data_IF_098538990930
#
_entry.id   IF_098538990930
#
_cell.length_a   1.000
_cell.length_b   1.000
_cell.length_c   1.000
_cell.angle_alpha   90.00
_cell.angle_beta   90.00
_cell.angle_gamma   90.00
#
_symmetry.space_group_name_H-M   'P 1'
#
loop_
_entity.id
_entity.type
_entity.pdbx_description
1 polymer ?
#
# COMPACT_ATOMS: atom_id res chain seq x y z
N UNK A 1 -19.31 -11.67 -6.11
CA UNK A 1 -18.55 -11.14 -5.07
C UNK A 1 -17.74 -10.53 -5.16
N UNK A 2 -17.33 -8.95 -4.60
CA UNK A 2 -16.67 -7.63 -4.98
C UNK A 2 -15.29 -8.15 -4.33
N UNK A 3 -14.48 -7.75 -5.40
CA UNK A 3 -12.81 -7.65 -4.99
C UNK A 3 -12.51 -6.99 -3.38
N UNK A 4 -11.28 -7.73 -2.94
CA UNK A 4 -11.08 -7.34 -1.76
C UNK A 4 -10.38 -5.65 -1.50
N UNK A 5 -12.07 -5.35 -0.61
CA UNK A 5 -11.34 -3.49 -0.19
C UNK A 5 -11.34 -3.84 0.84
N UNK A 6 -9.92 -3.02 1.05
CA UNK A 6 -10.15 -2.48 2.44
C UNK A 6 -9.88 -0.96 2.72
N UNK A 7 -10.68 -0.25 3.17
CA UNK A 7 -10.63 1.26 3.28
C UNK A 7 -9.86 1.20 4.31
N UNK A 8 -9.45 2.23 5.51
CA UNK A 8 -8.77 2.87 5.86
C UNK A 8 -9.55 3.95 6.33
N UNK A 9 -9.57 4.40 8.25
CA UNK A 9 -10.85 4.86 8.78
C UNK A 9 -9.87 5.64 10.01
N UNK A 10 -10.21 6.58 10.62
CA UNK A 10 -9.91 7.39 11.57
C UNK A 10 -8.04 7.99 11.51
N UNK A 11 -7.86 8.30 9.90
CA UNK A 11 -6.16 9.03 10.16
C UNK A 11 -5.59 7.81 9.70
N UNK A 12 -5.73 6.54 9.71
CA UNK A 12 -5.03 5.56 9.44
C UNK A 12 -5.37 5.40 7.50
N UNK A 13 -3.79 5.02 7.14
CA UNK A 13 -4.25 5.20 5.33
C UNK A 13 -2.53 4.16 4.66
N UNK A 14 -2.89 3.51 3.98
CA UNK A 14 -1.73 2.64 3.34
C UNK A 14 -0.47 3.83 2.87
N UNK A 15 0.78 3.91 3.59
CA UNK A 15 1.67 4.21 3.03
C UNK A 15 2.65 3.34 1.92
N UNK A 16 2.82 4.02 0.90
CA UNK A 16 3.70 3.19 -0.23
C UNK A 16 5.48 3.87 -0.22
N UNK A 17 5.81 3.29 -0.16
CA UNK A 17 7.56 3.38 -0.76
C UNK A 17 7.78 2.97 -1.98
N UNK A 18 7.84 3.93 -2.83
CA UNK A 18 8.36 3.52 -4.24
C UNK A 18 9.47 2.66 -4.85
N UNK A 19 9.54 2.66 -5.63
CA UNK A 19 10.92 1.92 -6.00
C UNK A 19 12.13 3.01 -6.05
N UNK A 20 11.81 4.68 -5.96
CA UNK A 20 12.71 5.72 -6.35
C UNK A 20 12.68 6.14 -4.84
N UNK A 21 12.57 5.73 -3.82
CA UNK A 21 12.80 6.33 -2.60
C UNK A 21 11.64 7.16 -2.35
N UNK A 22 10.40 7.67 -2.97
CA UNK A 22 9.62 8.88 -2.46
C UNK A 22 7.98 7.94 -1.89
N UNK A 23 7.52 8.42 -1.38
CA UNK A 23 6.34 8.40 -0.65
C UNK A 23 5.15 8.65 -1.24
N UNK A 24 4.19 7.77 -1.26
CA UNK A 24 3.04 7.76 -1.45
C UNK A 24 1.61 7.31 -0.61
N UNK A 25 0.50 7.95 -0.92
CA UNK A 25 -0.79 7.49 0.20
C UNK A 25 -1.89 6.91 -0.59
N UNK A 26 -2.75 6.37 0.25
CA UNK A 26 -3.92 6.20 -0.10
C UNK A 26 -5.06 5.67 0.54
N UNK A 27 -6.12 5.71 1.15
CA UNK A 27 -7.40 5.83 2.12
C UNK A 27 -7.83 4.11 2.14
N UNK A 28 -7.24 3.85 0.71
CA UNK A 28 -7.86 2.29 1.07
C UNK A 28 -6.54 1.36 0.11
N UNK A 29 -6.83 0.15 0.31
CA UNK A 29 -6.29 -0.94 -0.45
C UNK A 29 -7.20 -1.85 -1.30
N UNK A 30 -7.04 -1.80 -2.51
CA UNK A 30 -7.95 -2.60 -3.59
C UNK A 30 -7.39 -3.70 -4.25
N UNK A 31 -7.34 -4.99 -3.75
CA UNK A 31 -6.82 -5.90 -4.63
C UNK A 31 -8.30 -6.19 -6.10
N UNK A 32 -7.42 -5.43 -6.72
CA UNK A 32 -8.30 -6.02 -8.51
C UNK A 32 -7.31 -5.32 -9.55
N UNK A 33 -7.30 -5.71 -10.27
CA UNK A 33 -6.67 -5.43 -11.71
C UNK A 33 -5.37 -6.45 -11.89
N UNK A 34 -5.38 -6.36 -13.43
CA UNK A 34 -3.67 -6.87 -14.49
C UNK A 34 -2.71 -6.14 -13.61
N UNK A 35 -1.75 -6.67 -13.46
CA UNK A 35 -0.28 -5.67 -13.09
C UNK A 35 0.86 -5.64 -14.76
N UNK A 36 0.05 -6.76 -15.25
CA UNK A 36 0.44 -6.74 -17.00
C UNK A 36 0.57 -5.74 -17.85
N UNK A 37 -0.58 -4.75 -17.64
CA UNK A 37 -0.69 -3.70 -18.72
C UNK A 37 0.21 -2.28 -18.59
N UNK A 38 0.73 -2.54 -19.44
CA UNK A 38 1.76 -0.91 -19.51
C UNK A 38 0.79 0.51 -18.77
N UNK A 39 1.79 0.74 -17.62
CA UNK A 39 1.32 2.35 -17.00
C UNK A 39 0.68 3.45 -17.64
N UNK A 40 0.62 3.35 -19.21
CA UNK A 40 0.33 4.57 -19.42
C UNK A 40 -1.58 4.28 -20.19
N UNK A 41 -1.57 3.15 -20.28
CA UNK A 41 -3.46 2.60 -20.34
C UNK A 41 -4.03 2.98 -19.13
N UNK A 42 -3.62 3.21 -17.98
CA UNK A 42 -4.24 3.02 -16.53
C UNK A 42 -5.16 3.92 -16.28
N UNK A 43 -6.53 4.14 -16.86
CA UNK A 43 -7.09 5.50 -16.09
C UNK A 43 -7.58 4.64 -14.29
N UNK A 44 -7.66 5.93 -13.73
CA UNK A 44 -6.97 5.67 -11.93
C UNK A 44 -7.97 5.06 -11.52
N UNK A 45 -7.93 5.55 -10.11
CA UNK A 45 -8.74 4.87 -8.87
C UNK A 45 -8.12 3.76 -8.08
N UNK A 46 -7.04 3.61 -7.03
CA UNK A 46 -6.79 2.70 -6.51
C UNK A 46 -5.33 1.73 -6.47
N UNK A 47 -5.17 1.35 -5.13
CA UNK A 47 -3.59 1.93 -5.33
C UNK A 47 -2.44 1.02 -5.40
N UNK A 48 -3.15 -0.63 -6.99
CA UNK A 48 -2.96 -1.52 -7.23
C UNK A 48 -2.57 -1.11 -8.94
N UNK A 49 -2.13 0.25 -9.23
CA UNK A 49 -1.83 -0.10 -10.49
C UNK A 49 -0.18 0.83 -10.35
N UNK A 50 0.00 1.05 -9.60
CA UNK A 50 1.64 1.42 -9.37
C UNK A 50 2.25 0.32 -8.88
N UNK A 51 2.02 -0.80 -8.59
CA UNK A 51 3.30 -1.71 -7.57
C UNK A 51 3.08 -2.47 -8.76
N UNK A 52 4.99 -2.52 -8.87
CA UNK A 52 6.08 -3.28 -10.00
C UNK A 52 6.13 -4.67 -9.35
N UNK A 53 5.52 -5.57 -10.04
CA UNK A 53 5.74 -7.40 -9.76
C UNK A 53 6.92 -7.45 -9.73
N UNK A 54 7.50 -8.59 -8.70
CA UNK A 54 8.77 -8.90 -8.62
C UNK A 54 8.66 -9.96 -9.57
N UNK A 55 9.85 -10.05 -10.30
CA UNK A 55 10.09 -11.88 -11.16
C UNK A 55 9.38 -12.66 -10.72
N UNK A 56 9.72 -13.42 -9.52
CA UNK A 56 8.94 -14.43 -8.18
C UNK A 56 7.46 -14.01 -8.49
N UNK A 57 7.20 -12.73 -7.90
CA UNK A 57 5.99 -12.13 -8.33
C UNK A 57 5.01 -12.87 -9.50
N UNK A 58 5.52 -12.64 -10.43
CA UNK A 58 5.29 -13.02 -12.36
C UNK A 58 5.15 -14.11 -12.59
N UNK A 59 5.92 -14.75 -11.98
CA UNK A 59 6.05 -16.21 -12.11
C UNK A 59 5.30 -17.07 -11.62
N UNK A 60 4.91 -17.01 -9.81
CA UNK A 60 3.81 -17.34 -9.43
C UNK A 60 2.24 -17.12 -9.66
N UNK A 61 2.15 -15.65 -10.00
CA UNK A 61 1.02 -15.46 -9.78
C UNK A 61 0.42 -14.18 -11.01
N UNK A 62 1.56 -14.46 -12.13
CA UNK A 62 1.14 -13.43 -12.86
C UNK A 62 -0.21 -14.23 -14.03
N UNK A 63 -0.65 -15.06 -13.62
CA UNK A 63 -1.91 -16.13 -14.02
C UNK A 63 -3.33 -16.05 -12.70
N UNK A 64 -2.76 -15.63 -11.89
CA UNK A 64 -4.04 -15.98 -10.61
C UNK A 64 -4.09 -14.62 -10.24
N UNK A 65 -3.85 -13.92 -10.49
CA UNK A 65 -4.18 -12.44 -10.10
C UNK A 65 -5.39 -11.95 -9.23
N UNK A 66 -6.87 -12.47 -9.36
CA UNK A 66 -8.23 -11.63 -8.93
C UNK A 66 -8.70 -12.67 -7.38
N UNK A 67 -7.61 -13.72 -7.96
CA UNK A 67 -8.42 -14.42 -6.32
C UNK A 67 -7.42 -14.68 -5.24
N UNK A 68 -6.26 -13.80 -5.21
CA UNK A 68 -5.12 -14.02 -4.33
C UNK A 68 -5.59 -13.45 -3.07
N UNK A 69 -6.39 -12.28 -2.99
CA UNK A 69 -6.60 -11.45 -1.55
C UNK A 69 -7.79 -11.77 -1.39
N UNK A 70 -9.16 -12.61 -2.20
CA UNK A 70 -10.31 -12.81 -1.73
C UNK A 70 -10.78 -13.39 -0.43
N UNK A 71 -11.27 -12.82 0.68
CA UNK A 71 -11.43 -13.18 1.98
C UNK A 71 -10.37 -13.74 3.04
N UNK A 72 -9.37 -12.83 2.20
CA UNK A 72 -8.09 -12.68 3.59
C UNK A 72 -8.22 -11.75 4.42
N UNK A 73 -7.20 -11.49 5.43
CA UNK A 73 -6.93 -10.40 6.12
C UNK A 73 -6.76 -9.65 6.03
N UNK A 74 -6.27 -7.91 6.09
CA UNK A 74 -5.93 -6.71 5.65
C UNK A 74 -4.03 -6.98 5.69
N UNK A 75 -3.63 -7.14 6.79
CA UNK A 75 -2.34 -7.98 7.14
C UNK A 75 -1.76 -9.10 5.78
N UNK A 76 -1.95 -9.96 6.15
CA UNK A 76 -2.25 -10.79 4.23
C UNK A 76 -1.80 -10.27 3.06
N UNK A 77 -2.59 -8.78 3.21
CA UNK A 77 -2.48 -8.54 1.98
C UNK A 77 -1.22 -7.65 2.11
N UNK A 78 -0.82 -6.90 2.81
CA UNK A 78 0.43 -6.41 3.09
C UNK A 78 1.48 -7.18 2.87
N UNK A 79 1.73 -7.98 3.18
CA UNK A 79 2.60 -9.07 3.85
C UNK A 79 3.26 -9.92 1.93
N UNK A 80 1.83 -9.77 1.50
CA UNK A 80 1.90 -10.11 -0.16
C UNK A 80 2.27 -9.26 -1.18
N UNK A 81 1.89 -8.10 -1.15
CA UNK A 81 2.45 -6.92 -1.69
C UNK A 81 3.95 -6.69 -1.66
N UNK A 82 4.73 -6.54 -0.16
CA UNK A 82 5.65 -6.50 0.24
C UNK A 82 6.59 -7.89 -0.20
N UNK A 83 6.27 -9.08 -0.65
CA UNK A 83 6.71 -9.62 -0.93
C UNK A 83 6.78 -9.85 -2.31
N UNK A 84 5.76 -9.80 -2.89
CA UNK A 84 6.02 -10.21 -4.72
C UNK A 84 5.58 -8.70 -5.46
N UNK A 85 5.93 -7.17 -5.29
CA UNK A 85 6.36 -5.68 -5.25
C UNK A 85 7.36 -5.45 -5.38
N UNK A 86 7.79 -4.44 -5.86
CA UNK A 86 9.10 -3.65 -5.79
C UNK A 86 9.00 -2.46 -4.68
N UNK A 87 7.88 -2.30 -4.46
CA UNK A 87 7.15 -1.23 -3.29
C UNK A 87 7.19 -2.01 -2.17
N UNK A 88 7.12 -0.90 -1.07
CA UNK A 88 6.80 -0.87 0.59
C UNK A 88 5.69 -1.14 0.89
N UNK A 89 4.92 -1.05 1.13
CA UNK A 89 2.92 -1.17 1.96
C UNK A 89 3.37 -1.16 3.30
N UNK A 90 2.93 -0.38 4.07
CA UNK A 90 2.60 -0.37 5.63
C UNK A 90 1.57 0.98 5.88
N UNK A 91 0.37 0.26 7.27
CA UNK A 91 -0.33 1.50 7.46
C UNK A 91 0.20 2.02 8.29
N UNK A 92 -0.03 3.20 8.34
CA UNK A 92 0.23 4.73 9.15
C UNK A 92 -0.79 5.40 9.62
N UNK A 93 -1.04 6.11 10.58
CA UNK A 93 -1.39 7.03 11.23
C UNK A 93 -1.02 8.21 10.98
N UNK A 94 -1.96 9.66 10.73
CA UNK A 94 -1.60 10.73 10.02
C UNK A 94 -2.43 11.79 10.81
N UNK A 95 -2.43 12.75 11.18
CA UNK A 95 -3.68 13.60 11.33
C UNK A 95 -3.52 14.42 9.96
N UNK A 96 -2.64 14.83 9.49
CA UNK A 96 -2.37 15.74 8.15
C UNK A 96 -1.41 15.12 7.14
N UNK A 97 -2.10 13.78 6.49
CA UNK A 97 -1.15 13.30 5.62
C UNK A 97 -0.82 13.65 4.46
N UNK A 98 -1.38 14.34 3.84
CA UNK A 98 -0.84 15.41 2.37
C UNK A 98 0.38 15.99 3.27
N UNK A 99 0.71 17.13 4.61
CA UNK A 99 2.08 17.47 4.78
C UNK A 99 2.89 16.75 5.10
N UNK A 100 2.40 15.62 5.92
CA UNK A 100 3.48 14.49 6.13
C UNK A 100 4.02 13.27 5.06
N UNK A 101 3.38 13.48 4.03
CA UNK A 101 4.30 12.85 3.08
C UNK A 101 4.63 13.60 1.72
N UNK A 102 4.54 14.85 1.92
CA UNK A 102 5.54 15.41 1.43
C UNK A 102 6.95 16.76 2.44
N UNK A 103 7.04 15.88 3.77
CA UNK A 103 7.96 15.92 4.59
C UNK A 103 8.82 14.76 4.85
N UNK A 104 8.09 13.82 3.96
CA UNK A 104 8.89 12.11 4.07
C UNK A 104 10.07 12.56 2.71
N UNK A 105 8.90 13.18 1.49
CA UNK A 105 9.64 13.00 0.14
C UNK A 105 10.82 14.39 0.13
N UNK A 106 10.40 15.16 1.06
CA UNK A 106 11.85 16.18 1.29
C UNK A 106 13.22 15.75 2.67
N UNK A 107 12.67 14.54 2.70
CA UNK A 107 13.52 14.07 3.72
C UNK A 107 13.67 14.64 5.32
N UNK A 108 12.40 15.17 5.42
CA UNK A 108 12.54 16.34 6.59
C UNK A 108 11.47 15.48 7.75
N UNK A 109 10.54 14.57 7.17
CA UNK A 109 10.43 13.93 8.30
C UNK A 109 10.75 11.59 8.42
N UNK A 110 10.04 11.39 9.45
CA UNK A 110 10.89 9.84 9.25
C UNK A 110 9.42 9.19 9.76
N UNK A 111 9.78 7.64 9.42
CA UNK A 111 8.28 6.71 9.84
C UNK A 111 8.99 5.97 11.10
N UNK A 112 8.32 6.36 12.15
CA UNK A 112 8.27 6.12 13.37
C UNK A 112 7.23 4.98 14.05
N UNK A 113 7.79 4.00 14.80
CA UNK A 113 6.49 3.64 15.69
C UNK A 113 6.44 4.40 17.02
N UNK A 114 4.94 4.78 17.45
CA UNK A 114 4.19 5.20 17.97
C UNK A 114 3.02 3.82 19.01
N UNK A 115 2.68 4.74 19.82
CA UNK A 115 1.46 3.91 20.66
C UNK A 115 0.32 4.71 20.16
N UNK A 116 -1.04 3.95 20.17
CA UNK A 116 -2.31 4.80 20.42
C UNK A 116 -3.25 5.01 21.29
N UNK A 117 -4.21 4.90 21.81
CA UNK A 117 -5.09 5.80 23.01
C UNK A 117 -5.25 4.31 23.91
N UNK A 118 -5.04 3.20 23.03
CA UNK A 118 -5.51 1.71 23.41
C UNK A 118 -4.24 1.32 23.66
N UNK A 119 -3.24 1.81 23.69
CA UNK A 119 -1.75 1.08 24.05
C UNK A 119 -1.69 0.04 22.81
N UNK A 120 -1.71 0.08 21.90
CA UNK A 120 -1.59 -0.81 20.21
C UNK A 120 0.09 0.48 19.82
N UNK A 121 0.41 -0.90 18.96
CA UNK A 121 1.71 -0.17 18.36
C UNK A 121 1.10 0.23 16.41
N UNK A 122 1.90 1.30 16.14
CA UNK A 122 0.65 2.10 15.34
C UNK A 122 1.88 2.70 14.67
N UNK A 123 2.46 2.49 13.41
CA UNK A 123 3.20 3.59 12.81
C UNK A 123 2.46 4.36 12.39
N UNK A 124 3.60 5.83 12.84
CA UNK A 124 3.59 7.14 12.27
C UNK A 124 4.30 7.87 11.19
N UNK A 125 4.02 9.37 10.86
CA UNK A 125 5.58 10.09 10.59
C UNK A 125 5.74 11.12 10.99
N UNK A 126 6.70 11.20 11.60
CA UNK A 126 7.34 12.33 12.72
C UNK A 126 7.99 12.91 12.06
#
# INVERSE_FOLDING_TARGET
>A
MAGGWYYFYNNFYALVCLENGTYRYARYIRFHGSFSTAAAARNGYGLNHDYTMTEEGKERYGKYYYNLMINQPVDYGIDWLNQYTKERTLIVFSKDIDKDIDRLNKGTAMIDKGFNESGQYVYCIL
#
